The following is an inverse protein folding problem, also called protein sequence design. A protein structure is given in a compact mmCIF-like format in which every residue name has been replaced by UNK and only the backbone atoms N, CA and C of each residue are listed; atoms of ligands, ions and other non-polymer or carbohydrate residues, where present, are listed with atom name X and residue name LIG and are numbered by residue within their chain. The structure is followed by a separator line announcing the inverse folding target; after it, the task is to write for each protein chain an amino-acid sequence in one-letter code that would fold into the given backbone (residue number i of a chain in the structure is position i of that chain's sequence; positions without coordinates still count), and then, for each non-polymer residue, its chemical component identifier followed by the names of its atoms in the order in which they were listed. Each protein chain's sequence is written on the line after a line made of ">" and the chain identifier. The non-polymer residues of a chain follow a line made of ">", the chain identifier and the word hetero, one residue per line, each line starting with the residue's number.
data_IF_104902428140
#
_entry.id   IF_104902428140
#
_cell.length_a   1.000
_cell.length_b   1.000
_cell.length_c   1.000
_cell.angle_alpha   90.00
_cell.angle_beta   90.00
_cell.angle_gamma   90.00
#
_symmetry.space_group_name_H-M   'P 1'
#
loop_
_entity.id
_entity.type
_entity.pdbx_description
1 polymer ?
#
# COMPACT_ATOMS: atom_id res chain seq x y z
N UNK A 1 2.42 2.50 12.50
CA UNK A 1 2.82 1.71 11.08
C UNK A 1 2.63 2.58 10.20
N UNK A 2 0.69 2.28 10.00
CA UNK A 2 0.37 3.02 9.00
C UNK A 2 0.74 4.78 9.43
N UNK A 3 0.87 4.68 10.42
CA UNK A 3 1.19 6.60 10.86
C UNK A 3 2.67 7.58 10.04
N UNK A 4 3.36 6.12 9.50
CA UNK A 4 4.59 7.19 9.12
C UNK A 4 4.17 7.19 7.44
N UNK A 5 3.22 6.87 7.09
CA UNK A 5 2.58 7.22 5.74
C UNK A 5 2.11 8.69 5.50
N UNK A 6 2.63 9.32 4.74
CA UNK A 6 1.43 10.98 4.21
C UNK A 6 0.18 10.69 3.93
N UNK A 7 -0.78 11.45 4.10
CA UNK A 7 -2.34 11.47 3.78
C UNK A 7 -2.26 10.59 2.50
N UNK A 8 -1.76 11.08 1.46
CA UNK A 8 -2.04 10.29 0.23
C UNK A 8 -0.12 9.57 -0.30
N UNK A 9 -0.36 8.40 -0.98
CA UNK A 9 0.60 7.92 -1.17
C UNK A 9 0.39 7.25 -2.44
N UNK A 10 1.63 6.93 -3.14
CA UNK A 10 1.59 5.74 -4.36
C UNK A 10 1.95 4.65 -3.75
N UNK A 11 1.50 3.44 -4.63
CA UNK A 11 1.60 2.57 -4.02
C UNK A 11 3.31 2.18 -4.08
N UNK A 12 4.53 2.62 -5.05
CA UNK A 12 5.63 2.84 -4.86
C UNK A 12 6.38 3.06 -3.56
N UNK A 13 5.78 4.51 -3.38
CA UNK A 13 6.31 4.46 -1.78
C UNK A 13 5.92 3.79 -0.29
N UNK A 14 4.53 3.36 -0.70
CA UNK A 14 4.13 2.37 0.49
C UNK A 14 5.11 1.18 0.02
N UNK A 15 5.12 0.37 -1.16
CA UNK A 15 6.18 -0.68 -1.63
C UNK A 15 7.62 -0.54 -0.62
N UNK A 16 8.22 0.93 -0.98
CA UNK A 16 9.26 1.39 -0.24
C UNK A 16 9.76 1.29 1.30
N UNK A 17 8.49 1.71 1.95
CA UNK A 17 8.31 2.10 3.15
C UNK A 17 8.06 0.20 4.03
N UNK A 18 7.60 -0.68 3.28
CA UNK A 18 7.62 -2.02 3.49
C UNK A 18 8.97 -2.69 3.27
N UNK A 19 9.50 -2.63 2.23
CA UNK A 19 11.07 -3.02 1.68
C UNK A 19 12.10 -2.57 2.85
N UNK A 20 11.69 -0.92 3.43
CA UNK A 20 12.82 -0.87 4.36
C UNK A 20 12.56 -0.95 5.64
N UNK A 21 10.83 -1.13 5.91
CA UNK A 21 10.53 -1.94 7.60
C UNK A 21 11.09 -3.99 7.66
N UNK A 22 11.24 -3.89 6.29
CA UNK A 22 11.13 -5.15 6.30
C UNK A 22 12.75 -5.99 6.07
N UNK A 23 13.54 -5.05 5.47
CA UNK A 23 15.13 -4.76 4.98
C UNK A 23 15.14 -5.64 4.12
N UNK A 24 13.97 -6.22 3.38
CA UNK A 24 14.05 -7.29 2.21
C UNK A 24 13.68 -6.77 1.13
N UNK A 25 13.81 -7.06 0.04
CA UNK A 25 12.89 -6.96 -1.39
C UNK A 25 12.01 -7.44 -1.33
N UNK A 26 11.11 -6.73 -1.55
CA UNK A 26 9.16 -7.39 -2.20
C UNK A 26 8.88 -7.20 -3.65
N UNK A 27 8.50 -8.48 -4.19
CA UNK A 27 8.13 -8.59 -5.25
C UNK A 27 7.01 -7.71 -5.12
N UNK A 28 7.29 -6.83 -6.54
CA UNK A 28 6.14 -5.80 -7.04
C UNK A 28 5.25 -6.51 -7.45
N UNK A 29 4.61 -7.27 -8.14
CA UNK A 29 3.42 -7.77 -8.80
C UNK A 29 2.81 -8.61 -7.42
N UNK A 30 3.45 -9.07 -6.80
CA UNK A 30 2.47 -9.74 -5.70
C UNK A 30 2.28 -8.89 -4.30
N UNK A 31 3.08 -8.14 -4.20
CA UNK A 31 2.75 -6.44 -3.36
C UNK A 31 1.25 -5.98 -3.62
N UNK A 32 1.58 -5.54 -4.65
CA UNK A 32 0.16 -4.85 -5.56
C UNK A 32 -0.98 -5.78 -5.52
N UNK A 33 -0.67 -6.91 -6.00
CA UNK A 33 -1.56 -7.85 -6.00
C UNK A 33 -2.60 -7.76 -4.20
N UNK A 34 -1.80 -8.33 -3.53
CA UNK A 34 -1.80 -8.75 -2.47
C UNK A 34 -2.37 -7.54 -1.79
N UNK A 35 -1.65 -6.26 -1.44
CA UNK A 35 -2.25 -4.62 -0.40
C UNK A 35 -3.71 -4.48 -1.35
N UNK A 36 -3.90 -4.31 -2.55
CA UNK A 36 -5.42 -4.11 -3.73
C UNK A 36 -6.10 -5.19 -2.76
N UNK A 37 -5.83 -6.64 -2.92
CA UNK A 37 -6.66 -7.65 -2.81
C UNK A 37 -7.64 -7.00 -1.43
N UNK A 38 -6.62 -6.29 -0.07
CA UNK A 38 -7.67 -6.64 0.74
C UNK A 38 -8.31 -5.37 1.05
N UNK A 39 -8.91 -4.70 -0.17
CA UNK A 39 -9.22 -3.18 0.21
C UNK A 39 -9.71 -2.21 1.17
N UNK A 40 -7.63 -2.52 1.80
CA UNK A 40 -7.90 -1.54 2.94
C UNK A 40 -7.67 0.35 2.37
N UNK A 41 -7.25 0.22 0.93
CA UNK A 41 -6.87 1.11 0.65
C UNK A 41 -7.39 1.80 -0.59
N UNK A 42 -7.88 3.25 -0.85
CA UNK A 42 -9.29 3.79 -1.43
C UNK A 42 -8.11 4.38 -2.32
N UNK A 43 -8.32 3.91 -3.89
CA UNK A 43 -7.71 5.04 -5.06
C UNK A 43 -8.17 6.08 -5.90
N UNK A 44 -7.26 7.30 -5.44
CA UNK A 44 -7.65 8.54 -5.72
C UNK A 44 -7.36 8.70 -7.35
N UNK A 45 -8.55 9.69 -8.11
CA UNK A 45 -8.44 10.19 -9.31
C UNK A 45 -7.16 10.91 -9.44
N UNK A 46 -6.39 11.75 -8.75
CA UNK A 46 -5.02 12.53 -8.56
C UNK A 46 -4.19 11.26 -8.73
N UNK A 47 -3.06 11.56 -9.59
CA UNK A 47 -1.87 11.05 -10.13
C UNK A 47 -1.19 12.05 -9.96
N UNK A 48 0.40 11.35 -9.08
CA UNK A 48 1.44 11.62 -8.75
C UNK A 48 2.13 11.78 -10.39
N UNK A 49 2.41 12.95 -10.74
CA UNK A 49 2.92 13.67 -11.92
C UNK A 49 4.60 13.94 -11.56
N UNK A 50 4.97 13.60 -10.76
CA UNK A 50 6.40 14.31 -10.33
C UNK A 50 7.80 13.37 -11.04
N UNK A 51 7.01 11.70 -10.32
CA UNK A 51 8.27 10.94 -10.69
C UNK A 51 8.52 9.91 -11.96
N UNK A 52 7.03 10.66 -12.52
CA UNK A 52 7.11 9.13 -14.04
C UNK A 52 6.41 9.82 -14.98
N UNK A 53 6.80 9.61 -16.22
CA UNK A 53 5.92 10.26 -17.37
C UNK A 53 4.72 9.67 -17.39
N UNK A 54 4.36 8.44 -16.76
CA UNK A 54 2.85 8.19 -17.43
C UNK A 54 2.09 8.23 -15.71
N UNK A 55 2.45 8.97 -14.70
CA UNK A 55 2.24 9.16 -13.40
C UNK A 55 1.50 7.77 -12.36
N UNK A 56 1.58 7.67 -11.45
CA UNK A 56 1.16 6.55 -10.43
C UNK A 56 -0.44 7.28 -9.74
N UNK A 57 -1.29 6.91 -9.94
CA UNK A 57 -2.51 7.07 -8.42
C UNK A 57 -1.99 7.25 -7.23
N UNK A 58 -2.47 8.50 -6.51
CA UNK A 58 -2.75 8.32 -5.54
C UNK A 58 -3.33 7.89 -4.65
N UNK A 59 -2.90 6.90 -3.36
CA UNK A 59 -4.07 6.19 -2.27
C UNK A 59 -4.38 6.38 -1.43
N UNK A 60 -5.25 6.21 -0.25
CA UNK A 60 -5.27 6.83 0.76
C UNK A 60 -5.70 6.05 1.65
N UNK A 61 -5.84 5.42 2.84
CA UNK A 61 -5.65 4.60 3.64
C UNK A 61 -7.29 4.77 3.97
N UNK A 62 -7.75 3.68 3.75
CA UNK A 62 -9.15 3.35 4.96
C UNK A 62 -9.34 2.73 5.87
N UNK A 63 -9.34 3.31 6.84
CA UNK A 63 -9.56 3.16 8.16
C UNK A 63 -10.39 2.25 8.50
N UNK A 64 -12.07 2.19 7.92
CA UNK A 64 -13.33 1.46 8.09
C UNK A 64 -12.82 -0.06 7.40
N UNK A 65 -12.63 0.29 6.39
CA UNK A 65 -11.83 -1.53 5.52
C UNK A 65 -11.24 -1.95 6.25
N UNK A 66 -9.91 -1.07 7.34
CA UNK A 66 -8.88 -1.80 7.76
C UNK A 66 -9.54 -2.38 9.09
N UNK A 67 -10.36 -1.63 9.81
CA UNK A 67 -11.04 -2.27 10.88
C UNK A 67 -12.02 -3.45 10.58
N UNK A 68 -12.84 -4.02 9.20
CA UNK A 68 -13.70 -4.50 9.45
C UNK A 68 -12.57 -5.98 8.53
N UNK A 69 -11.63 -5.91 7.87
CA UNK A 69 -10.14 -6.61 7.68
C UNK A 69 -9.68 -7.15 8.60
N UNK A 70 -9.34 -6.48 9.97
CA UNK A 70 -8.69 -6.78 10.87
C UNK A 70 -9.88 -7.51 12.04
N UNK A 71 -11.10 -7.25 11.96
CA UNK A 71 -11.89 -7.78 12.76
C UNK A 71 -12.30 -9.34 11.44
N UNK A 72 -12.03 -9.39 10.81
CA UNK A 72 -12.48 -10.41 9.89
C UNK A 72 -11.50 -11.81 10.24
N UNK A 73 -10.38 -11.32 11.11
CA UNK A 73 -9.30 -12.33 11.32
C UNK A 73 -8.19 -11.67 10.44
N UNK A 74 -8.19 -11.38 9.20
CA UNK A 74 -7.00 -11.48 8.42
C UNK A 74 -5.82 -10.45 9.09
N UNK A 75 -4.64 -11.37 8.80
CA UNK A 75 -3.73 -11.28 9.36
C UNK A 75 -2.61 -10.55 7.79
N UNK A 76 -1.88 -9.30 7.54
CA UNK A 76 -1.16 -8.69 6.79
C UNK A 76 0.22 -9.61 6.72
N UNK A 77 -0.15 -10.91 5.61
CA UNK A 77 1.32 -11.94 5.92
C UNK A 77 1.82 -11.55 4.73
N UNK A 78 2.78 -10.54 4.61
CA UNK A 78 3.75 -10.34 3.29
C UNK A 78 4.71 -11.74 3.31
N UNK A 79 4.47 -12.42 2.39
CA UNK A 79 5.41 -13.67 2.30
C UNK A 79 6.48 -12.72 1.44
N UNK A 80 7.48 -12.53 2.62
CA UNK A 80 8.88 -12.05 2.29
C UNK A 80 9.97 -13.33 1.66
N UNK A 81 10.64 -13.31 0.83
CA UNK A 81 11.17 -14.29 0.46
C UNK A 81 12.94 -14.04 1.12
#
# INVERSE_FOLDING_TARGET
>A
GFELLPEKFTLVQLQELYEAIYQQPVDKRNFRKKILSMNILEKLDEKEKETSKKGAYYYRFNRENYRLFRKKGFYFNLDVK
#
